data_IF_071498180420
#
_entry.id   IF_071498180420
#
_cell.length_a   1.000
_cell.length_b   1.000
_cell.length_c   1.000
_cell.angle_alpha   90.00
_cell.angle_beta   90.00
_cell.angle_gamma   90.00
#
_symmetry.space_group_name_H-M   'P 1'
#
loop_
_entity.id
_entity.type
_entity.pdbx_description
1 polymer ?
#
# COMPACT_ATOMS: atom_id res chain seq x y z
N UNK A 1 -46.23 49.28 68.30
CA UNK A 1 -46.11 48.74 67.12
C UNK A 1 -44.97 48.81 66.78
N UNK A 2 -43.81 49.45 66.85
CA UNK A 2 -42.37 49.34 66.57
C UNK A 2 -41.94 48.26 67.08
N UNK A 3 -42.19 47.37 68.05
CA UNK A 3 -41.36 46.24 68.44
C UNK A 3 -41.84 44.90 67.62
N UNK A 4 -43.54 45.12 66.59
CA UNK A 4 -43.72 43.88 66.00
C UNK A 4 -43.19 43.81 64.76
N UNK A 5 -43.07 45.22 63.92
CA UNK A 5 -42.21 45.57 62.79
C UNK A 5 -40.93 45.19 63.12
N UNK A 6 -40.68 45.10 63.86
CA UNK A 6 -38.52 44.83 64.20
C UNK A 6 -38.66 43.06 64.40
N UNK A 7 -39.84 42.62 64.87
CA UNK A 7 -39.63 41.22 64.79
C UNK A 7 -39.77 40.55 63.41
N UNK A 8 -40.75 40.63 62.88
CA UNK A 8 -41.32 40.24 61.43
C UNK A 8 -40.07 40.41 60.61
N UNK A 9 -39.16 41.43 60.85
CA UNK A 9 -37.98 41.70 59.70
C UNK A 9 -37.08 41.02 60.14
N UNK A 10 -37.16 40.82 61.43
CA UNK A 10 -35.80 39.73 61.93
C UNK A 10 -36.42 37.88 61.52
N UNK A 11 -37.57 37.73 61.60
CA UNK A 11 -37.72 36.75 60.75
C UNK A 11 -37.71 36.20 59.77
N UNK A 12 -37.89 37.61 58.73
CA UNK A 12 -37.54 37.62 57.18
C UNK A 12 -36.37 37.02 57.24
N UNK A 13 -35.22 38.26 57.65
CA UNK A 13 -33.52 37.52 57.88
C UNK A 13 -33.59 36.54 58.29
N UNK A 14 -34.00 35.72 58.90
CA UNK A 14 -33.57 34.61 59.34
C UNK A 14 -33.97 33.54 58.56
N UNK A 15 -35.42 33.65 57.87
CA UNK A 15 -35.51 32.91 56.43
C UNK A 15 -34.69 33.06 55.54
N UNK A 16 -34.47 34.26 55.06
CA UNK A 16 -33.65 34.30 53.76
C UNK A 16 -32.17 33.75 54.50
N UNK A 17 -31.98 33.67 55.16
CA UNK A 17 -30.26 33.16 56.05
C UNK A 17 -30.24 31.22 55.26
N UNK A 18 -31.95 31.02 56.14
CA UNK A 18 -31.55 29.66 55.85
C UNK A 18 -32.27 29.27 54.68
N UNK A 19 -32.57 29.63 53.83
CA UNK A 19 -32.35 29.31 52.28
C UNK A 19 -31.40 29.71 51.33
N UNK A 20 -30.58 30.77 51.94
CA UNK A 20 -29.36 30.60 51.12
C UNK A 20 -28.17 29.24 51.95
N UNK A 21 -28.55 29.06 52.75
CA UNK A 21 -27.63 28.32 53.37
C UNK A 21 -28.19 26.89 52.56
N UNK A 22 -29.13 26.85 52.53
CA UNK A 22 -29.46 25.25 51.88
C UNK A 22 -29.41 25.54 50.30
N UNK A 23 -29.28 26.43 49.65
CA UNK A 23 -28.79 26.76 48.37
C UNK A 23 -27.17 26.74 48.33
N UNK A 24 -26.61 27.23 48.93
CA UNK A 24 -24.95 26.64 49.16
C UNK A 24 -24.80 25.15 48.98
N UNK A 25 -25.59 24.96 50.31
CA UNK A 25 -25.92 23.38 50.34
C UNK A 25 -25.95 22.62 49.19
N UNK A 26 -26.71 22.53 48.46
CA UNK A 26 -27.51 21.78 47.55
C UNK A 26 -26.40 22.17 46.45
N UNK A 27 -25.68 23.32 46.16
CA UNK A 27 -24.74 23.68 45.24
C UNK A 27 -23.20 22.80 45.25
N UNK A 28 -22.90 22.78 46.83
CA UNK A 28 -21.79 21.99 47.07
C UNK A 28 -21.74 20.68 46.45
N UNK A 29 -23.17 20.37 47.32
CA UNK A 29 -23.54 18.83 46.94
C UNK A 29 -23.45 18.62 44.71
N UNK A 30 -24.35 19.22 44.52
CA UNK A 30 -24.58 19.23 42.88
C UNK A 30 -22.72 19.27 42.70
N UNK A 31 -21.88 20.49 42.65
CA UNK A 31 -20.33 20.64 42.35
C UNK A 31 -19.58 18.97 42.60
N UNK A 32 -19.71 18.31 43.96
CA UNK A 32 -19.42 17.36 44.36
C UNK A 32 -19.53 16.01 43.34
N UNK A 33 -20.50 16.19 43.14
CA UNK A 33 -21.50 14.92 42.11
C UNK A 33 -20.83 15.19 40.88
N UNK A 34 -21.17 15.86 39.93
CA UNK A 34 -20.19 16.44 39.18
C UNK A 34 -18.88 16.47 38.78
N UNK A 35 -18.22 16.49 40.11
CA UNK A 35 -16.24 16.38 40.17
C UNK A 35 -16.66 15.01 40.38
N UNK A 36 -17.02 14.20 40.79
CA UNK A 36 -16.70 13.13 40.74
C UNK A 36 -17.26 12.16 39.80
N UNK A 37 -18.13 12.51 38.89
CA UNK A 37 -18.58 11.95 37.26
C UNK A 37 -17.44 12.16 36.36
N UNK A 38 -17.08 13.46 36.51
CA UNK A 38 -16.05 13.85 35.77
C UNK A 38 -14.05 13.24 35.59
N UNK A 39 -14.22 12.71 37.36
CA UNK A 39 -13.11 11.87 37.17
C UNK A 39 -13.39 10.34 36.97
N UNK A 40 -14.66 10.10 36.91
CA UNK A 40 -14.83 8.67 36.45
C UNK A 40 -15.20 8.63 35.11
N UNK A 41 -15.68 9.71 34.37
CA UNK A 41 -15.88 9.48 32.86
C UNK A 41 -13.87 10.03 32.32
N UNK A 42 -13.50 10.58 33.26
CA UNK A 42 -11.49 10.74 33.03
C UNK A 42 -10.69 9.18 32.92
N UNK A 43 -11.03 8.68 34.34
CA UNK A 43 -10.48 7.16 33.95
C UNK A 43 -10.92 6.10 33.30
N UNK A 44 -12.22 5.95 33.03
CA UNK A 44 -12.59 5.19 31.82
C UNK A 44 -11.73 6.22 30.60
N UNK A 45 -11.82 6.88 30.20
CA UNK A 45 -11.00 7.64 28.64
C UNK A 45 -9.62 7.47 28.62
N UNK A 46 -9.23 7.11 30.09
CA UNK A 46 -7.58 6.78 30.07
C UNK A 46 -7.26 5.64 29.57
N UNK A 47 -8.46 4.37 30.36
CA UNK A 47 -8.36 2.87 29.80
C UNK A 47 -8.33 3.23 28.48
N UNK A 48 -9.74 3.77 27.72
CA UNK A 48 -9.52 3.04 26.06
C UNK A 48 -8.68 3.73 25.84
N UNK A 49 -7.97 5.07 26.06
CA UNK A 49 -6.58 5.69 25.08
C UNK A 49 -5.77 4.41 25.37
N UNK A 50 -5.25 3.53 26.42
CA UNK A 50 -4.27 2.87 26.82
C UNK A 50 -4.47 1.57 25.69
N UNK A 51 -5.40 1.14 26.00
CA UNK A 51 -5.95 0.23 25.07
C UNK A 51 -6.00 0.23 23.60
N UNK A 52 -6.56 1.34 23.21
CA UNK A 52 -6.21 1.55 21.92
C UNK A 52 -4.67 2.19 21.70
N UNK A 53 -3.67 2.66 22.40
CA UNK A 53 -2.52 2.34 22.13
C UNK A 53 -1.73 1.23 22.35
N UNK A 54 -2.01 0.22 23.15
CA UNK A 54 -1.62 -1.11 22.70
C UNK A 54 -2.08 -1.75 21.67
N UNK A 55 -3.26 -1.48 21.10
CA UNK A 55 -3.89 -2.40 19.95
C UNK A 55 -3.00 -1.56 18.37
N UNK A 56 -2.60 -0.16 18.73
CA UNK A 56 -2.22 0.53 17.16
C UNK A 56 -0.45 -0.30 17.42
N UNK A 57 0.10 -0.09 18.75
CA UNK A 57 1.30 -0.94 18.96
C UNK A 57 1.62 -2.27 18.27
N UNK A 58 0.91 -3.53 18.95
CA UNK A 58 0.71 -4.88 18.05
C UNK A 58 0.30 -5.10 16.25
N UNK A 59 -0.35 -3.69 16.45
CA UNK A 59 -0.67 -3.64 14.80
C UNK A 59 0.57 -2.95 14.08
N UNK A 60 1.24 -2.03 14.43
CA UNK A 60 2.35 -1.66 14.09
C UNK A 60 3.11 -2.29 13.77
N UNK A 61 3.61 -3.12 14.68
CA UNK A 61 4.59 -4.39 15.13
C UNK A 61 4.22 -5.75 13.93
N UNK A 62 2.79 -5.79 13.73
CA UNK A 62 2.62 -7.04 12.67
C UNK A 62 2.96 -6.48 11.20
N UNK A 63 2.55 -5.17 11.10
CA UNK A 63 2.83 -4.81 9.39
C UNK A 63 4.27 -4.36 9.28
N UNK A 64 5.01 -4.21 10.22
CA UNK A 64 6.55 -4.10 9.86
C UNK A 64 7.31 -5.02 10.05
N UNK A 65 7.01 -6.12 10.30
CA UNK A 65 7.52 -7.45 10.17
C UNK A 65 7.40 -8.42 8.72
N UNK A 66 6.02 -8.75 8.57
CA UNK A 66 5.60 -9.85 7.84
C UNK A 66 4.78 -9.39 6.51
N UNK A 67 4.33 -8.17 6.44
CA UNK A 67 3.93 -7.88 4.81
C UNK A 67 4.83 -7.30 4.05
N UNK A 68 6.05 -6.51 4.36
CA UNK A 68 6.87 -6.25 3.32
C UNK A 68 7.63 -6.98 2.81
N UNK A 69 8.76 -7.91 3.79
CA UNK A 69 9.34 -8.97 3.18
C UNK A 69 9.12 -9.91 2.89
N UNK A 70 7.61 -9.99 3.16
CA UNK A 70 7.39 -11.37 2.39
C UNK A 70 6.71 -11.13 0.68
N UNK A 71 5.96 -9.92 0.68
CA UNK A 71 5.63 -9.74 -0.58
C UNK A 71 7.00 -9.71 -1.42
N UNK A 72 8.37 -8.37 -0.79
CA UNK A 72 9.53 -8.44 -1.94
C UNK A 72 10.16 -9.61 -2.39
N UNK A 73 10.32 -11.05 -1.06
CA UNK A 73 10.74 -12.34 -1.93
C UNK A 73 9.71 -12.86 -2.40
N UNK A 74 8.32 -12.68 -2.19
CA UNK A 74 7.38 -13.46 -3.78
C UNK A 74 7.56 -12.50 -4.94
N UNK A 75 7.89 -11.77 -4.76
CA UNK A 75 8.19 -10.41 -6.11
C UNK A 75 9.31 -11.15 -6.83
N UNK A 76 10.47 -11.03 -6.18
CA UNK A 76 11.47 -11.60 -6.71
C UNK A 76 12.14 -12.62 -7.26
N UNK A 77 11.27 -13.49 -6.22
CA UNK A 77 11.02 -15.00 -6.82
C UNK A 77 10.57 -15.05 -8.26
N UNK A 78 9.16 -14.24 -8.15
CA UNK A 78 8.01 -14.31 -9.25
C UNK A 78 9.07 -13.95 -11.01
N UNK A 79 10.02 -12.88 -10.43
CA UNK A 79 10.18 -12.07 -11.60
C UNK A 79 11.53 -13.09 -11.99
N UNK A 80 12.22 -13.63 -11.39
CA UNK A 80 13.56 -14.54 -11.54
C UNK A 80 13.01 -15.62 -12.47
N UNK A 81 11.79 -16.37 -12.44
CA UNK A 81 10.83 -17.16 -12.47
C UNK A 81 10.44 -16.57 -14.23
N UNK A 82 9.98 -15.39 -14.14
CA UNK A 82 9.89 -14.74 -15.47
C UNK A 82 10.99 -14.31 -16.64
N UNK A 83 11.84 -14.08 -16.06
CA UNK A 83 13.66 -13.97 -16.73
C UNK A 83 13.66 -15.41 -17.20
N UNK A 84 13.93 -16.62 -16.12
CA UNK A 84 14.42 -17.57 -17.16
C UNK A 84 13.03 -18.51 -18.20
N UNK A 85 11.67 -18.23 -17.83
CA UNK A 85 10.85 -18.43 -18.93
C UNK A 85 11.30 -17.66 -20.37
N UNK A 86 11.42 -16.33 -20.16
CA UNK A 86 11.31 -15.62 -21.54
C UNK A 86 12.60 -16.28 -22.22
N UNK A 87 14.06 -16.48 -21.12
CA UNK A 87 14.98 -16.70 -21.61
C UNK A 87 14.82 -17.53 -22.69
N UNK A 88 14.31 -18.70 -21.75
CA UNK A 88 14.09 -20.48 -22.38
C UNK A 88 13.37 -20.17 -23.29
N UNK A 89 12.25 -19.24 -23.62
CA UNK A 89 11.61 -19.82 -24.72
C UNK A 89 11.97 -18.36 -26.06
N UNK A 90 13.26 -17.99 -25.63
CA UNK A 90 14.22 -17.16 -26.49
C UNK A 90 14.98 -18.18 -27.32
N UNK A 91 15.56 -18.92 -26.46
CA UNK A 91 16.56 -19.78 -26.82
C UNK A 91 16.14 -20.60 -28.16
N UNK A 92 14.86 -20.78 -28.50
CA UNK A 92 14.71 -21.56 -29.78
C UNK A 92 14.23 -20.93 -31.11
N UNK A 93 14.38 -19.64 -30.99
CA UNK A 93 14.03 -18.95 -31.80
C UNK A 93 15.45 -18.44 -32.11
N UNK A 94 15.16 -18.50 -33.52
CA UNK A 94 16.58 -17.90 -34.70
C UNK A 94 16.19 -16.53 -35.44
N UNK A 95 16.83 -15.41 -35.28
CA UNK A 95 16.54 -14.38 -36.13
C UNK A 95 17.83 -14.56 -37.33
N UNK A 96 17.16 -14.40 -38.76
CA UNK A 96 18.28 -14.71 -40.08
C UNK A 96 18.41 -13.06 -40.11
N UNK A 97 19.36 -12.76 -40.74
CA UNK A 97 19.81 -10.99 -41.00
C UNK A 97 20.30 -11.14 -42.78
N UNK A 98 19.67 -10.20 -43.29
CA UNK A 98 20.64 -10.20 -44.42
C UNK A 98 20.06 -11.25 -45.46
N UNK A 99 19.05 -11.95 -45.12
CA UNK A 99 17.98 -12.50 -46.24
C UNK A 99 17.07 -11.87 -47.17
N UNK A 100 17.38 -11.85 -48.41
CA UNK A 100 17.04 -10.95 -49.47
C UNK A 100 15.70 -11.06 -49.46
N UNK A 101 14.73 -10.15 -49.49
CA UNK A 101 12.88 -10.11 -49.94
C UNK A 101 12.33 -11.27 -50.81
N UNK A 102 11.59 -12.11 -50.94
CA UNK A 102 11.38 -13.15 -52.20
C UNK A 102 11.78 -13.47 -52.17
N UNK A 103 13.60 -14.14 -51.76
CA UNK A 103 14.38 -15.45 -51.86
C UNK A 103 13.57 -16.75 -51.13
N UNK A 104 12.53 -16.71 -50.30
CA UNK A 104 11.76 -17.29 -49.38
C UNK A 104 10.49 -18.05 -50.08
N UNK A 105 10.55 -19.01 -50.58
CA UNK A 105 9.13 -19.94 -51.34
C UNK A 105 7.79 -19.60 -50.34
N UNK A 106 7.25 -20.00 -51.23
CA UNK A 106 5.59 -19.56 -50.42
C UNK A 106 5.83 -20.64 -48.66
N UNK A 107 6.05 -22.02 -48.70
CA UNK A 107 6.59 -22.19 -47.41
C UNK A 107 8.08 -21.80 -47.06
N UNK A 108 8.00 -20.86 -46.10
CA UNK A 108 9.11 -20.62 -45.12
C UNK A 108 9.64 -21.34 -44.58
N UNK A 109 8.91 -22.17 -43.55
CA UNK A 109 9.57 -23.30 -42.72
C UNK A 109 10.31 -24.14 -43.29
N UNK A 110 9.40 -24.90 -45.15
CA UNK A 110 10.46 -25.67 -45.66
C UNK A 110 11.65 -25.13 -46.17
N UNK A 111 11.67 -23.83 -46.45
CA UNK A 111 12.84 -23.37 -47.18
C UNK A 111 14.19 -23.00 -46.19
N UNK A 112 13.66 -22.77 -45.09
CA UNK A 112 14.61 -22.58 -44.05
C UNK A 112 15.22 -23.63 -43.66
N UNK A 113 14.47 -24.90 -43.76
CA UNK A 113 14.73 -26.06 -42.66
C UNK A 113 15.80 -26.65 -43.93
N UNK A 114 15.41 -26.72 -45.43
CA UNK A 114 16.65 -26.71 -46.20
C UNK A 114 18.15 -26.39 -46.14
N UNK A 115 17.33 -24.69 -46.38
CA UNK A 115 18.80 -24.12 -46.28
C UNK A 115 19.40 -23.05 -45.33
N UNK A 116 18.89 -23.78 -44.10
CA UNK A 116 20.23 -23.72 -42.77
C UNK A 116 21.28 -24.29 -42.71
N UNK A 117 20.62 -25.83 -43.31
CA UNK A 117 22.06 -26.78 -43.24
C UNK A 117 23.07 -26.52 -44.27
N UNK A 118 22.68 -26.22 -45.89
CA UNK A 118 23.30 -25.77 -46.59
C UNK A 118 24.19 -24.64 -46.32
N UNK A 119 23.58 -23.47 -46.28
CA UNK A 119 23.87 -22.21 -45.91
C UNK A 119 25.67 -22.47 -44.68
N UNK A 120 25.17 -23.47 -43.96
CA UNK A 120 26.01 -23.81 -42.58
C UNK A 120 27.30 -24.63 -42.47
N UNK A 121 27.01 -25.19 -44.23
CA UNK A 121 27.70 -26.71 -44.68
C UNK A 121 27.81 -27.86 -43.27
N UNK A 122 26.46 -28.04 -42.81
CA UNK A 122 25.94 -28.62 -41.72
C UNK A 122 25.97 -30.39 -42.51
N UNK A 123 27.25 -31.25 -42.60
CA UNK A 123 27.21 -32.52 -42.27
C UNK A 123 25.97 -33.11 -42.05
N UNK A 124 25.73 -34.22 -42.33
CA UNK A 124 24.13 -35.13 -42.35
C UNK A 124 24.07 -35.10 -40.91
N UNK A 125 23.37 -33.95 -40.50
CA UNK A 125 22.27 -34.08 -39.28
C UNK A 125 21.59 -35.65 -38.89
N UNK A 126 22.12 -35.71 -37.85
CA UNK A 126 21.45 -37.14 -36.99
C UNK A 126 19.89 -36.79 -36.71
N UNK A 127 19.38 -35.61 -37.12
CA UNK A 127 17.81 -35.49 -36.68
C UNK A 127 17.86 -34.06 -37.70
N UNK A 128 16.51 -34.47 -38.60
CA UNK A 128 15.85 -32.89 -38.91
C UNK A 128 15.62 -32.08 -38.78
N UNK A 129 16.31 -30.42 -39.15
CA UNK A 129 15.50 -29.27 -38.60
C UNK A 129 13.79 -29.36 -38.60
N UNK A 130 13.37 -28.96 -37.67
CA UNK A 130 11.79 -29.07 -37.96
C UNK A 130 11.72 -27.54 -37.38
N UNK A 131 10.80 -26.61 -37.86
CA UNK A 131 10.29 -25.08 -37.56
C UNK A 131 9.34 -25.25 -37.04
N UNK A 132 8.98 -24.74 -35.68
CA UNK A 132 7.36 -24.96 -35.32
C UNK A 132 6.76 -23.39 -36.27
N UNK A 133 7.85 -22.06 -36.26
CA UNK A 133 6.89 -21.21 -36.89
C UNK A 133 7.74 -20.06 -37.65
N UNK A 134 7.83 -19.59 -38.41
CA UNK A 134 8.71 -18.85 -39.43
C UNK A 134 7.91 -17.34 -39.31
N UNK A 135 8.26 -16.66 -39.32
CA UNK A 135 7.71 -14.73 -39.62
C UNK A 135 8.81 -13.67 -39.72
N UNK A 136 8.38 -13.38 -40.73
CA UNK A 136 9.61 -12.13 -40.55
C UNK A 136 9.12 -11.09 -39.11
N UNK A 137 10.65 -10.31 -39.28
CA UNK A 137 10.04 -9.58 -37.91
C UNK A 137 10.43 -8.65 -38.28
N UNK A 138 8.73 -7.56 -37.40
CA UNK A 138 9.41 -6.35 -38.19
C UNK A 138 10.04 -5.45 -37.79
N UNK A 139 10.41 -4.02 -38.10
CA UNK A 139 11.69 -3.41 -38.04
C UNK A 139 11.67 -2.90 -36.21
N UNK A 140 12.32 -3.33 -35.50
CA UNK A 140 12.67 -2.94 -34.08
C UNK A 140 12.57 -1.06 -34.05
N UNK A 141 11.64 -0.71 -34.17
CA UNK A 141 11.66 0.96 -33.77
C UNK A 141 12.65 0.96 -32.42
N UNK A 142 14.00 1.08 -33.06
CA UNK A 142 14.76 1.81 -32.53
C UNK A 142 13.86 3.12 -31.79
N UNK A 143 13.61 3.28 -30.13
CA UNK A 143 13.34 4.34 -29.27
C UNK A 143 15.08 5.08 -29.06
N UNK A 144 14.96 6.00 -29.35
CA UNK A 144 16.57 6.95 -29.54
C UNK A 144 16.49 6.99 -27.67
N UNK A 145 17.48 6.13 -26.73
CA UNK A 145 17.72 6.42 -25.46
C UNK A 145 18.46 8.09 -25.36
N UNK A 146 17.81 9.34 -25.94
CA UNK A 146 18.47 10.28 -25.49
C UNK A 146 17.44 11.33 -25.14
N UNK A 147 17.74 11.94 -23.83
CA UNK A 147 16.74 13.34 -23.12
C UNK A 147 16.13 12.32 -21.79
N UNK A 148 16.89 11.88 -20.80
CA UNK A 148 16.70 11.54 -19.55
C UNK A 148 17.82 11.79 -18.45
N UNK A 149 18.50 13.43 -18.98
CA UNK A 149 19.44 13.71 -17.98
C UNK A 149 19.20 15.60 -18.07
N UNK A 150 18.37 15.96 -18.05
CA UNK A 150 17.98 17.32 -18.32
C UNK A 150 16.48 17.72 -17.53
N UNK A 151 16.18 17.40 -16.02
CA UNK A 151 15.56 17.65 -15.13
C UNK A 151 15.52 17.85 -13.46
N UNK A 152 16.79 17.91 -12.65
CA UNK A 152 17.12 18.15 -12.05
C UNK A 152 18.00 19.29 -11.37
N UNK A 153 18.00 20.52 -12.07
CA UNK A 153 18.69 21.58 -11.63
C UNK A 153 17.29 22.79 -11.39
N UNK A 154 17.02 23.02 -10.22
CA UNK A 154 16.51 24.45 -9.63
C UNK A 154 17.33 24.66 -8.53
N UNK A 155 17.80 26.16 -8.55
CA UNK A 155 18.15 26.47 -7.63
C UNK A 155 17.29 26.52 -6.40
#
# INVERSE_FOLDING_TARGET
MEHRASQEANTELTGAKEEILTAISSLKSEFSNRLEEILTAVEETRKDLTDCTERITQAEVRSSTEDEHAVLEETQVLEDKFVDMETRSGLNNLRVVNLPEGAEDPDTCSFLEGWIPEALDMGPLRCPIVMERVRRAEERKQYSTENFDNEFSEP
#
